data_IF_269880819324
#
_entry.id   IF_269880819324
#
_cell.length_a   1.000
_cell.length_b   1.000
_cell.length_c   1.000
_cell.angle_alpha   90.00
_cell.angle_beta   90.00
_cell.angle_gamma   90.00
#
_symmetry.space_group_name_H-M   'P 1'
#
loop_
_entity.id
_entity.type
_entity.pdbx_description
1 polymer ?
#
# COMPACT_ATOMS: atom_id res chain seq x y z
N UNK A 1 7.34 2.84 17.83
CA UNK A 1 6.90 2.25 18.88
C UNK A 1 8.05 2.03 19.30
N UNK A 2 8.08 1.76 21.00
CA UNK A 2 8.68 0.53 21.71
C UNK A 2 8.05 -0.05 22.56
N UNK A 3 8.59 -1.31 22.71
CA UNK A 3 8.04 -2.47 22.84
C UNK A 3 8.12 -2.27 24.85
N UNK A 4 6.64 -3.08 24.76
CA UNK A 4 6.59 -2.57 27.04
C UNK A 4 7.39 -2.51 27.77
N UNK A 5 7.88 -3.72 27.73
CA UNK A 5 9.26 -3.52 28.46
C UNK A 5 9.44 -2.30 28.71
N UNK A 6 10.20 -1.41 27.87
CA UNK A 6 10.55 -0.22 27.84
C UNK A 6 9.81 0.86 29.04
N UNK A 7 8.62 0.72 28.93
CA UNK A 7 7.88 1.72 29.81
C UNK A 7 8.45 1.78 31.30
N UNK A 8 8.80 0.68 31.85
CA UNK A 8 9.21 0.90 33.25
C UNK A 8 10.77 1.67 33.08
N UNK A 9 11.41 1.63 32.02
CA UNK A 9 12.75 1.56 31.82
C UNK A 9 12.07 3.50 31.86
N UNK A 10 11.49 3.85 30.47
CA UNK A 10 11.38 5.09 30.44
C UNK A 10 10.37 5.98 31.82
N UNK A 11 9.65 5.22 32.54
CA UNK A 11 8.88 6.06 33.69
C UNK A 11 10.14 6.27 34.70
N UNK A 12 11.62 6.37 34.38
CA UNK A 12 12.15 6.22 35.36
C UNK A 12 12.94 7.55 35.15
N UNK A 13 13.25 7.77 33.67
CA UNK A 13 13.58 8.97 32.89
C UNK A 13 13.07 9.98 33.27
N UNK A 14 12.94 10.80 34.54
CA UNK A 14 12.70 12.00 34.94
C UNK A 14 13.43 13.26 34.24
N UNK A 15 14.93 13.37 34.15
CA UNK A 15 15.32 14.07 33.31
C UNK A 15 15.61 13.68 31.95
N UNK A 16 15.03 12.55 31.13
CA UNK A 16 15.36 12.78 29.64
C UNK A 16 16.40 12.46 29.19
N UNK A 17 17.13 11.84 29.95
CA UNK A 17 18.82 11.08 29.39
C UNK A 17 18.67 9.90 28.90
N UNK A 18 17.74 9.05 29.28
CA UNK A 18 17.43 7.67 28.35
C UNK A 18 16.97 8.28 27.30
N UNK A 19 16.34 9.01 26.92
CA UNK A 19 15.76 9.76 25.57
C UNK A 19 16.52 10.09 24.77
N UNK A 20 17.39 11.16 25.27
CA UNK A 20 18.81 11.69 24.56
C UNK A 20 19.36 10.66 24.06
N UNK A 21 20.05 9.29 25.13
CA UNK A 21 20.84 8.29 24.01
C UNK A 21 20.30 7.42 23.33
N UNK A 22 18.92 7.08 23.36
CA UNK A 22 18.08 6.93 22.37
C UNK A 22 17.80 7.19 21.21
N UNK A 23 18.04 8.92 20.98
CA UNK A 23 18.01 9.53 19.65
C UNK A 23 18.75 9.67 19.44
N UNK A 24 20.03 9.93 19.88
CA UNK A 24 21.33 9.70 19.61
C UNK A 24 21.95 8.20 18.65
N UNK A 25 21.39 7.30 19.34
CA UNK A 25 21.81 5.89 18.71
C UNK A 25 22.01 6.21 17.14
N UNK A 26 22.48 5.46 16.34
CA UNK A 26 23.35 5.21 14.97
C UNK A 26 22.57 4.12 14.40
N UNK A 27 22.37 4.06 13.01
CA UNK A 27 21.80 2.44 12.35
C UNK A 27 22.71 1.38 12.66
N UNK A 28 24.24 0.99 12.90
CA UNK A 28 25.17 0.04 13.08
C UNK A 28 25.31 -0.22 14.60
N UNK A 29 25.00 0.84 15.62
CA UNK A 29 25.05 0.26 17.08
C UNK A 29 23.76 -0.01 17.27
N UNK A 30 22.62 0.59 16.66
CA UNK A 30 21.20 0.12 16.83
C UNK A 30 21.39 -1.65 16.88
N UNK A 31 21.61 -1.80 15.62
CA UNK A 31 21.73 -3.10 15.29
C UNK A 31 22.82 -3.67 16.25
N UNK A 32 23.97 -3.69 16.56
CA UNK A 32 25.01 -4.05 17.27
C UNK A 32 24.42 -4.39 19.16
N UNK A 33 23.56 -3.26 19.28
CA UNK A 33 23.11 -3.60 20.57
C UNK A 33 22.37 -5.01 20.56
N UNK A 34 21.20 -5.44 19.52
CA UNK A 34 20.29 -6.65 19.26
C UNK A 34 21.17 -7.72 18.90
N UNK A 35 22.47 -8.15 18.14
CA UNK A 35 23.04 -8.80 17.62
C UNK A 35 23.97 -9.50 18.52
N UNK A 36 24.82 -8.50 19.45
CA UNK A 36 25.73 -8.98 20.51
C UNK A 36 25.27 -9.17 22.06
N UNK A 37 24.08 -8.85 21.91
CA UNK A 37 23.25 -9.60 23.41
C UNK A 37 23.44 -8.07 24.44
N UNK A 38 22.33 -8.74 25.83
CA UNK A 38 22.01 -7.67 27.03
C UNK A 38 23.29 -7.39 27.27
N UNK A 39 24.53 -8.32 28.04
CA UNK A 39 25.93 -8.00 28.17
C UNK A 39 26.53 -6.48 27.39
N UNK A 40 26.31 -6.75 26.11
CA UNK A 40 27.18 -5.96 25.11
C UNK A 40 25.48 -4.14 25.22
N UNK A 41 24.61 -4.64 25.37
CA UNK A 41 23.70 -3.58 25.55
C UNK A 41 23.75 -2.89 26.76
N UNK A 42 24.09 -3.45 27.92
CA UNK A 42 24.21 -2.88 29.09
C UNK A 42 25.45 -2.20 29.26
N UNK A 43 26.64 -2.25 28.93
CA UNK A 43 28.26 -1.85 28.95
C UNK A 43 27.99 -0.40 27.51
N UNK A 44 27.45 -0.94 26.59
CA UNK A 44 27.63 0.11 25.44
C UNK A 44 26.71 0.98 24.85
N UNK A 45 25.59 1.00 25.89
CA UNK A 45 24.46 1.53 25.39
C UNK A 45 24.08 2.55 26.90
N UNK A 46 23.51 1.53 27.81
CA UNK A 46 22.85 2.24 29.11
C UNK A 46 24.67 2.62 30.31
N UNK A 47 25.62 1.59 29.64
CA UNK A 47 26.95 2.13 30.67
C UNK A 47 26.82 3.55 30.05
N UNK A 48 26.92 4.33 28.48
CA UNK A 48 27.60 5.52 28.62
C UNK A 48 26.92 6.73 29.46
N UNK A 49 25.40 7.06 30.49
CA UNK A 49 25.80 7.56 31.43
C UNK A 49 25.24 6.62 32.92
N UNK A 50 25.55 7.29 34.06
CA UNK A 50 25.28 6.36 35.40
C UNK A 50 24.12 6.47 36.17
N UNK A 51 23.62 7.38 35.22
CA UNK A 51 22.09 7.63 35.86
C UNK A 51 21.44 6.91 34.96
N UNK A 52 22.18 6.82 33.70
CA UNK A 52 20.94 5.83 32.93
C UNK A 52 21.27 4.31 32.95
N UNK A 53 22.27 4.02 33.39
CA UNK A 53 22.94 2.34 33.75
C UNK A 53 22.02 1.88 34.88
N UNK A 54 21.94 3.09 36.25
CA UNK A 54 21.42 2.74 37.23
C UNK A 54 19.30 2.53 36.95
N UNK A 55 19.20 2.73 35.92
CA UNK A 55 17.25 2.66 35.37
C UNK A 55 17.58 0.94 35.42
N UNK A 56 18.43 0.19 34.98
CA UNK A 56 18.71 -0.90 34.62
C UNK A 56 19.37 -2.00 35.79
N UNK A 57 19.61 -1.48 36.99
CA UNK A 57 20.54 -2.20 37.54
C UNK A 57 19.77 -3.51 38.21
N UNK A 58 18.53 -3.47 37.99
CA UNK A 58 17.56 -4.67 38.39
C UNK A 58 17.49 -5.53 37.59
N UNK A 59 18.06 -5.40 36.04
CA UNK A 59 17.54 -6.00 34.86
C UNK A 59 18.75 -6.88 35.24
N UNK A 60 18.55 -8.49 34.50
CA UNK A 60 19.58 -9.10 34.02
C UNK A 60 20.26 -9.02 32.51
N UNK A 61 21.74 -9.75 31.93
CA UNK A 61 21.37 -9.24 30.65
C UNK A 61 20.56 -9.83 30.19
N UNK A 62 20.20 -11.18 30.52
CA UNK A 62 18.97 -11.75 29.59
C UNK A 62 17.78 -10.51 29.37
N UNK A 63 17.02 -9.88 30.19
CA UNK A 63 15.97 -9.42 30.89
C UNK A 63 16.27 -7.82 29.65
N UNK A 64 17.50 -7.54 29.35
CA UNK A 64 18.40 -6.27 28.64
C UNK A 64 17.78 -6.65 27.08
N UNK A 65 18.16 -8.01 26.93
CA UNK A 65 17.95 -9.06 25.44
C UNK A 65 16.75 -8.79 25.24
N UNK A 66 15.70 -9.37 26.05
CA UNK A 66 13.98 -9.36 26.11
C UNK A 66 13.47 -8.17 25.69
N UNK A 67 14.47 -6.63 25.94
CA UNK A 67 13.46 -5.43 25.49
C UNK A 67 13.75 -4.85 23.98
N UNK A 68 12.29 -5.43 23.46
CA UNK A 68 12.12 -5.63 22.42
C UNK A 68 11.37 -4.35 21.45
N UNK A 69 11.48 -3.71 20.23
CA UNK A 69 10.84 -3.27 19.32
C UNK A 69 9.76 -2.92 19.29
N UNK A 70 9.22 -2.12 19.08
CA UNK A 70 7.32 -2.05 19.30
C UNK A 70 6.55 -2.99 18.10
N UNK A 71 7.06 -3.10 17.14
CA UNK A 71 6.92 -3.98 16.25
C UNK A 71 6.68 -4.83 16.50
N UNK A 72 7.56 -5.78 17.21
CA UNK A 72 7.66 -7.24 17.84
C UNK A 72 6.61 -7.60 19.33
N UNK A 73 6.28 -6.02 19.47
CA UNK A 73 5.19 -6.73 20.61
C UNK A 73 3.66 -6.55 20.54
N UNK A 74 2.98 -7.48 20.58
CA UNK A 74 1.27 -7.57 19.79
C UNK A 74 1.02 -6.75 21.00
N UNK A 75 0.90 -6.44 22.48
CA UNK A 75 0.18 -5.28 22.49
C UNK A 75 0.23 -4.33 22.27
N UNK A 76 1.55 -3.78 22.27
CA UNK A 76 1.84 -2.49 21.26
C UNK A 76 1.38 -2.16 19.53
N UNK A 77 1.39 -3.09 18.98
CA UNK A 77 0.87 -3.20 17.19
C UNK A 77 -0.78 -3.02 17.57
N UNK A 78 -1.12 -3.99 18.51
CA UNK A 78 -2.62 -3.88 18.75
C UNK A 78 -3.42 -2.33 18.95
N UNK A 79 -2.34 -2.13 19.85
CA UNK A 79 -3.06 -0.50 20.14
C UNK A 79 -2.94 0.33 19.47
N UNK A 80 -1.92 -0.18 18.66
CA UNK A 80 -1.40 1.04 17.82
C UNK A 80 -2.44 0.99 16.26
N UNK A 81 -3.08 -0.37 16.07
CA UNK A 81 -3.86 -0.73 14.83
C UNK A 81 -5.57 -0.09 15.39
N UNK A 82 -5.70 -0.55 17.00
CA UNK A 82 -7.03 -0.12 17.43
C UNK A 82 -6.87 1.66 17.35
N UNK A 83 -5.90 2.46 17.72
CA UNK A 83 -6.23 3.70 17.64
C UNK A 83 -6.27 4.40 16.28
N UNK A 84 -5.66 3.34 15.29
CA UNK A 84 -5.73 4.17 13.95
C UNK A 84 -7.13 3.92 13.46
N UNK A 85 -7.41 2.70 13.49
CA UNK A 85 -9.01 2.32 12.87
C UNK A 85 -10.33 3.12 13.73
N UNK A 86 -10.03 4.00 14.89
CA UNK A 86 -10.65 4.48 15.38
C UNK A 86 -10.52 6.09 15.21
N UNK A 87 -9.19 6.26 14.54
CA UNK A 87 -8.97 7.49 14.33
C UNK A 87 -9.93 8.22 13.53
N UNK A 88 -10.74 9.33 13.45
CA UNK A 88 -11.33 10.24 12.13
C UNK A 88 -10.65 11.30 12.03
N UNK A 89 -11.25 12.24 10.28
CA UNK A 89 -10.87 12.87 9.69
C UNK A 89 -9.22 13.54 9.73
N UNK A 90 -8.13 12.45 9.66
CA UNK A 90 -6.97 12.43 9.11
C UNK A 90 -6.41 11.14 8.79
N UNK A 91 -5.93 10.32 7.91
CA UNK A 91 -4.93 9.61 7.90
C UNK A 91 -3.85 9.43 8.68
N UNK A 92 -3.77 7.82 9.05
CA UNK A 92 -2.92 7.05 10.19
C UNK A 92 -1.87 6.80 9.57
N UNK A 93 -0.57 7.07 9.80
CA UNK A 93 0.83 5.97 9.56
C UNK A 93 1.26 5.62 11.01
N UNK A 94 1.37 4.48 10.85
CA UNK A 94 2.39 3.64 11.82
C UNK A 94 4.01 3.05 11.37
N UNK A 95 4.73 3.93 12.12
CA UNK A 95 6.15 3.20 11.96
C UNK A 95 6.26 1.97 13.15
N UNK A 96 6.44 0.87 12.17
CA UNK A 96 6.52 0.02 13.67
C UNK A 96 8.03 -0.51 12.79
N UNK A 97 8.87 -0.33 14.41
CA UNK A 97 10.28 -1.20 14.13
C UNK A 97 10.44 -2.03 14.55
N UNK A 98 10.94 -3.11 13.84
CA UNK A 98 11.47 -4.51 14.12
C UNK A 98 12.59 -4.94 13.67
N UNK A 99 12.62 -5.94 14.05
CA UNK A 99 14.41 -6.31 13.72
C UNK A 99 14.14 -7.79 12.56
N UNK A 100 14.96 -7.39 11.73
CA UNK A 100 15.24 -8.78 10.85
C UNK A 100 15.75 -10.08 11.15
N UNK A 101 14.70 -11.22 10.70
CA UNK A 101 15.17 -12.57 11.86
C UNK A 101 14.64 -12.54 13.04
N UNK A 102 13.71 -11.87 13.32
CA UNK A 102 13.12 -11.68 14.70
C UNK A 102 12.88 -13.60 15.18
N UNK A 103 12.85 -14.08 16.31
CA UNK A 103 12.83 -15.20 16.79
C UNK A 103 13.84 -16.18 16.38
N UNK A 104 14.36 -16.17 15.20
CA UNK A 104 15.25 -16.84 15.05
C UNK A 104 16.62 -17.03 15.69
N UNK A 105 17.10 -16.67 16.85
CA UNK A 105 17.67 -17.17 17.88
C UNK A 105 19.14 -16.34 17.03
N UNK A 106 20.12 -17.12 16.93
CA UNK A 106 21.65 -16.16 16.78
C UNK A 106 21.82 -15.91 15.21
N UNK A 107 20.56 -15.93 14.29
CA UNK A 107 20.50 -14.96 13.15
C UNK A 107 19.64 -13.89 13.43
N UNK A 108 19.27 -13.56 14.79
CA UNK A 108 18.12 -12.56 14.83
C UNK A 108 19.12 -10.91 14.82
N UNK A 109 19.33 -10.03 13.87
CA UNK A 109 20.05 -8.94 13.52
C UNK A 109 21.60 -9.04 12.59
N UNK A 110 21.33 -10.36 12.58
CA UNK A 110 23.32 -10.43 12.02
C UNK A 110 22.85 -10.19 10.72
N UNK A 111 24.07 -9.56 10.05
CA UNK A 111 24.18 -9.12 8.80
C UNK A 111 23.83 -10.03 7.64
N UNK A 112 24.31 -11.21 8.21
CA UNK A 112 23.93 -12.40 7.26
C UNK A 112 22.15 -12.87 7.12
N UNK A 113 21.49 -12.19 7.38
CA UNK A 113 20.03 -12.90 8.08
C UNK A 113 19.35 -13.05 6.48
N UNK A 114 19.36 -12.05 5.87
CA UNK A 114 18.83 -11.93 4.61
C UNK A 114 19.31 -12.73 3.29
N UNK A 115 20.30 -13.33 3.33
CA UNK A 115 21.27 -14.37 3.22
C UNK A 115 20.67 -15.57 3.36
N UNK A 116 20.15 -16.00 4.79
CA UNK A 116 19.80 -17.14 4.81
C UNK A 116 18.73 -17.89 4.29
N UNK A 117 19.20 -18.96 2.93
CA UNK A 117 18.49 -19.74 2.68
C UNK A 117 17.77 -20.64 3.46
N UNK A 118 18.33 -21.14 4.24
CA UNK A 118 17.31 -22.34 5.38
C UNK A 118 18.41 -21.96 6.77
N UNK A 119 16.94 -22.34 7.93
CA UNK A 119 17.37 -22.54 9.25
C UNK A 119 18.01 -23.82 9.51
N UNK A 120 18.87 -23.69 10.00
CA UNK A 120 19.27 -24.81 11.25
C UNK A 120 18.12 -25.62 11.65
N UNK A 121 18.29 -26.82 12.39
CA UNK A 121 17.12 -27.01 12.97
C UNK A 121 17.70 -26.58 14.54
N UNK A 122 18.75 -26.08 15.43
CA UNK A 122 18.50 -25.43 16.43
C UNK A 122 18.05 -23.96 15.94
N UNK A 123 17.83 -23.87 14.79
CA UNK A 123 17.05 -22.17 14.75
C UNK A 123 15.82 -22.34 14.61
N UNK A 124 15.60 -23.18 14.01
CA UNK A 124 13.89 -23.98 14.13
C UNK A 124 13.56 -24.69 15.41
N UNK A 125 14.57 -25.06 16.72
CA UNK A 125 14.08 -25.04 18.10
C UNK A 125 13.66 -24.03 18.56
N UNK A 126 14.92 -23.05 18.44
CA UNK A 126 14.64 -21.45 18.94
C UNK A 126 13.60 -21.05 19.27
N UNK A 127 13.24 -21.09 17.56
CA UNK A 127 12.22 -20.06 16.95
C UNK A 127 10.75 -20.60 17.64
N UNK A 128 10.39 -22.26 17.77
CA UNK A 128 9.34 -23.29 18.09
C UNK A 128 9.40 -22.52 19.68
N UNK A 129 9.82 -22.58 20.18
CA UNK A 129 9.76 -22.80 21.78
C UNK A 129 10.23 -21.26 22.48
N UNK A 130 10.39 -20.20 21.35
CA UNK A 130 10.03 -18.55 21.80
C UNK A 130 8.54 -18.31 21.30
N UNK A 131 7.48 -19.29 20.53
CA UNK A 131 6.52 -18.60 20.01
C UNK A 131 5.13 -20.22 20.43
N UNK A 132 5.92 -20.98 21.39
CA UNK A 132 5.03 -21.88 21.91
C UNK A 132 4.43 -22.46 20.65
N UNK A 133 4.80 -22.79 20.03
CA UNK A 133 4.29 -23.58 18.45
C UNK A 133 4.69 -24.97 18.99
N UNK A 134 3.05 -25.49 18.53
CA UNK A 134 2.42 -26.90 19.02
C UNK A 134 3.30 -27.61 17.82
N UNK A 135 4.69 -28.15 18.21
CA UNK A 135 5.22 -28.95 16.79
C UNK A 135 6.45 -30.05 17.66
N UNK A 136 6.16 -31.14 17.65
CA UNK A 136 7.63 -32.40 18.02
C UNK A 136 8.78 -32.23 17.47
N UNK A 137 9.95 -32.62 18.37
CA UNK A 137 11.33 -32.54 17.38
C UNK A 137 11.40 -33.34 16.54
N UNK A 138 10.51 -34.85 16.30
CA UNK A 138 10.48 -35.41 15.12
C UNK A 138 9.73 -34.92 13.98
N UNK A 139 8.82 -33.75 14.21
CA UNK A 139 8.04 -33.05 12.96
C UNK A 139 8.93 -31.80 12.85
N UNK A 140 9.19 -31.18 13.32
CA UNK A 140 9.88 -29.87 13.47
C UNK A 140 10.60 -29.58 11.91
N UNK A 141 11.76 -30.48 11.05
CA UNK A 141 12.01 -30.19 9.86
C UNK A 141 10.70 -30.58 8.49
N UNK A 142 9.88 -31.22 8.93
CA UNK A 142 9.17 -31.10 7.93
C UNK A 142 7.89 -29.88 7.68
N UNK A 143 8.57 -28.55 8.78
CA UNK A 143 7.42 -27.55 9.33
C UNK A 143 5.95 -28.21 8.75
N UNK A 144 5.34 -28.41 9.55
CA UNK A 144 3.64 -29.60 9.29
C UNK A 144 2.58 -27.42 9.77
N UNK A 145 1.99 -27.70 8.59
CA UNK A 145 0.91 -26.31 8.70
C UNK A 145 -0.12 -27.17 10.37
N UNK A 146 0.18 -25.98 11.29
CA UNK A 146 -0.49 -25.99 12.27
C UNK A 146 -2.17 -25.29 11.92
N UNK A 147 -2.92 -26.26 12.12
CA UNK A 147 -4.34 -25.86 12.32
C UNK A 147 -4.99 -25.32 14.06
N UNK A 148 -5.51 -24.65 14.19
CA UNK A 148 -6.54 -24.25 15.41
C UNK A 148 -7.63 -25.40 15.56
N UNK A 149 -7.62 -25.66 16.52
CA UNK A 149 -8.81 -26.59 16.85
C UNK A 149 -10.31 -26.63 16.69
N UNK A 150 -11.11 -26.51 16.04
CA UNK A 150 -11.65 -26.02 16.35
C UNK A 150 -13.25 -25.40 16.92
N UNK A 151 -12.74 -26.13 18.28
CA UNK A 151 -13.62 -25.56 19.56
C UNK A 151 -12.70 -25.03 20.23
N UNK A 152 -11.22 -24.49 19.94
CA UNK A 152 -10.48 -23.34 20.61
C UNK A 152 -10.81 -21.73 20.70
N UNK A 153 -10.73 -21.55 21.65
CA UNK A 153 -10.68 -20.04 21.45
C UNK A 153 -10.44 -19.11 20.00
N UNK A 154 -9.18 -19.40 19.99
CA UNK A 154 -8.21 -18.99 18.47
C UNK A 154 -9.37 -18.86 17.24
N UNK A 155 -9.88 -20.34 17.47
CA UNK A 155 -10.31 -20.36 15.79
C UNK A 155 -11.84 -19.85 16.02
N UNK A 156 -12.79 -19.92 16.94
CA UNK A 156 -13.76 -19.22 17.30
C UNK A 156 -13.80 -17.66 16.79
N UNK A 157 -12.80 -17.09 17.50
CA UNK A 157 -12.31 -15.33 17.14
C UNK A 157 -11.87 -15.48 15.72
N UNK A 158 -10.59 -15.75 15.28
CA UNK A 158 -10.69 -15.93 14.00
C UNK A 158 -11.99 -16.15 13.09
N UNK A 159 -12.62 -16.80 13.40
CA UNK A 159 -13.83 -16.83 12.40
C UNK A 159 -14.75 -15.89 12.52
N UNK A 160 -15.19 -15.60 13.66
CA UNK A 160 -16.04 -14.73 14.12
C UNK A 160 -15.51 -13.15 13.61
N UNK A 161 -14.22 -12.97 13.40
CA UNK A 161 -13.67 -11.89 13.07
C UNK A 161 -13.83 -11.49 11.45
N UNK A 162 -13.57 -12.61 10.88
CA UNK A 162 -13.29 -13.10 9.56
C UNK A 162 -14.89 -12.94 9.07
N UNK A 163 -16.21 -13.38 9.51
CA UNK A 163 -17.29 -13.44 9.47
C UNK A 163 -17.82 -11.88 9.42
N UNK A 164 -17.40 -11.18 9.84
CA UNK A 164 -17.70 -9.50 10.39
C UNK A 164 -16.88 -8.64 9.12
N UNK A 165 -16.23 -9.37 8.81
CA UNK A 165 -15.24 -8.12 7.82
C UNK A 165 -15.60 -9.45 6.35
N UNK A 166 -16.85 -9.97 6.31
CA UNK A 166 -17.30 -10.67 5.32
C UNK A 166 -16.99 -11.58 4.52
N UNK A 167 -16.15 -12.34 5.62
CA UNK A 167 -15.81 -13.92 4.96
C UNK A 167 -13.97 -13.91 4.72
N UNK A 168 -13.41 -14.73 4.15
CA UNK A 168 -12.06 -15.20 4.21
C UNK A 168 -11.84 -13.36 2.88
N UNK A 169 -10.16 -13.46 3.10
CA UNK A 169 -9.51 -12.19 2.25
C UNK A 169 -8.75 -13.30 1.00
N UNK A 170 -8.39 -12.70 0.40
CA UNK A 170 -9.19 -12.15 -1.00
C UNK A 170 -10.99 -12.78 -0.92
N UNK A 171 -11.58 -12.10 -0.89
CA UNK A 171 -13.05 -12.77 -1.56
C UNK A 171 -13.17 -12.38 -3.16
N UNK A 172 -12.29 -13.53 -3.70
CA UNK A 172 -12.74 -13.45 -5.37
C UNK A 172 -14.04 -13.49 -5.79
N UNK A 173 -14.46 -12.62 -6.90
CA UNK A 173 -15.24 -13.00 -7.16
C UNK A 173 -15.11 -12.66 -8.64
N UNK A 174 -15.27 -13.56 -9.15
CA UNK A 174 -14.89 -13.68 -11.06
C UNK A 174 -16.16 -13.86 -11.63
N UNK A 175 -16.16 -13.21 -12.57
CA UNK A 175 -17.43 -13.34 -13.53
C UNK A 175 -16.68 -12.74 -14.56
N UNK A 176 -16.30 -14.13 -15.88
CA UNK A 176 -15.89 -13.70 -16.91
C UNK A 176 -16.96 -13.39 -18.15
N UNK A 177 -17.96 -13.17 -17.61
CA UNK A 177 -18.97 -12.60 -18.72
C UNK A 177 -18.61 -11.39 -19.57
N UNK A 178 -18.37 -11.16 -21.23
CA UNK A 178 -17.42 -10.41 -21.61
C UNK A 178 -18.97 -9.20 -21.38
N UNK A 179 -18.65 -8.06 -21.51
CA UNK A 179 -19.04 -6.77 -21.82
C UNK A 179 -19.77 -7.10 -23.34
N UNK A 180 -20.83 -6.55 -23.33
CA UNK A 180 -21.39 -6.04 -24.79
C UNK A 180 -20.73 -4.89 -25.65
N UNK A 181 -20.32 -5.39 -26.67
CA UNK A 181 -19.54 -4.41 -27.62
C UNK A 181 -20.60 -3.88 -27.90
N UNK A 182 -19.55 -2.07 -28.25
CA UNK A 182 -20.50 -1.39 -29.26
C UNK A 182 -20.98 -1.85 -30.18
N UNK A 183 -21.77 -0.95 -31.15
CA UNK A 183 -22.09 -1.16 -32.54
C UNK A 183 -20.75 -0.99 -33.05
N UNK A 184 -20.46 -1.97 -34.20
CA UNK A 184 -19.57 -1.41 -35.17
C UNK A 184 -19.37 0.04 -36.37
N UNK A 185 -20.94 0.52 -36.05
CA UNK A 185 -21.33 1.64 -36.92
C UNK A 185 -20.69 2.45 -36.26
N UNK A 186 -19.85 2.67 -34.91
CA UNK A 186 -19.82 3.54 -34.23
C UNK A 186 -18.32 4.37 -34.59
N UNK A 187 -17.76 3.48 -35.40
CA UNK A 187 -16.42 3.31 -35.59
C UNK A 187 -16.25 4.04 -37.06
N UNK A 188 -16.69 3.73 -37.71
CA UNK A 188 -16.80 3.66 -39.35
C UNK A 188 -16.63 5.23 -39.77
N UNK A 189 -17.23 6.57 -38.57
CA UNK A 189 -16.48 7.85 -39.15
C UNK A 189 -15.03 8.16 -38.69
N UNK A 190 -14.17 7.11 -38.21
CA UNK A 190 -12.92 6.92 -37.84
C UNK A 190 -12.12 6.29 -39.30
N UNK A 191 -12.74 5.19 -39.71
CA UNK A 191 -12.22 4.81 -40.68
C UNK A 191 -11.55 5.50 -42.32
N UNK A 192 -12.29 6.40 -42.39
CA UNK A 192 -12.07 6.84 -43.30
C UNK A 192 -11.26 8.31 -43.61
N UNK A 193 -10.53 8.04 -42.41
CA UNK A 193 -9.55 9.21 -41.78
C UNK A 193 -9.82 10.88 -41.95
N UNK A 194 -9.08 11.57 -41.86
CA UNK A 194 -9.83 13.17 -41.72
C UNK A 194 -9.61 14.29 -42.70
N UNK A 195 -9.52 13.12 -43.79
CA UNK A 195 -9.21 14.14 -45.16
C UNK A 195 -8.21 15.46 -45.22
N UNK A 196 -8.51 16.06 -45.46
CA UNK A 196 -7.68 17.49 -45.82
C UNK A 196 -7.25 18.47 -44.56
N UNK A 197 -8.10 17.47 -43.23
CA UNK A 197 -8.01 18.04 -41.75
C UNK A 197 -6.45 17.80 -41.21
N UNK A 198 -5.78 18.52 -40.47
CA UNK A 198 -4.66 18.12 -39.98
C UNK A 198 -5.05 18.03 -38.20
N UNK A 199 -5.34 16.63 -37.75
CA UNK A 199 -5.93 16.60 -36.53
C UNK A 199 -4.71 15.12 -36.30
N UNK A 200 -4.01 15.36 -34.67
CA UNK A 200 -3.52 14.80 -33.86
C UNK A 200 -4.23 13.80 -33.63
N UNK A 201 -3.38 12.56 -33.25
CA UNK A 201 -3.42 11.12 -32.87
C UNK A 201 -4.06 11.56 -31.48
N UNK A 202 -3.86 12.09 -30.95
CA UNK A 202 -4.43 12.11 -29.54
C UNK A 202 -5.79 12.79 -29.37
N UNK A 203 -5.99 13.87 -30.24
CA UNK A 203 -7.09 14.28 -30.26
C UNK A 203 -8.53 13.28 -31.07
N UNK A 204 -8.34 12.30 -31.82
CA UNK A 204 -8.90 11.37 -32.57
C UNK A 204 -9.05 10.56 -31.58
N UNK A 205 -8.42 9.86 -31.03
CA UNK A 205 -8.65 9.20 -29.61
C UNK A 205 -9.26 10.18 -28.93
N UNK A 206 -9.31 11.04 -27.97
CA UNK A 206 -10.24 11.39 -27.32
C UNK A 206 -11.88 11.99 -28.16
N UNK A 207 -11.92 12.11 -29.29
CA UNK A 207 -13.11 12.03 -30.14
C UNK A 207 -13.78 10.74 -29.94
N UNK A 208 -13.19 9.27 -30.41
CA UNK A 208 -13.57 8.38 -30.02
C UNK A 208 -13.67 7.62 -28.61
N UNK A 209 -13.34 7.94 -27.73
CA UNK A 209 -13.40 7.98 -26.33
C UNK A 209 -14.89 9.03 -25.74
N UNK A 210 -14.97 10.12 -26.42
CA UNK A 210 -16.32 10.74 -26.26
C UNK A 210 -17.14 10.14 -26.50
N UNK A 211 -17.48 9.24 -28.00
CA UNK A 211 -18.47 8.15 -28.38
C UNK A 211 -18.60 6.96 -27.88
N UNK A 212 -17.33 6.16 -27.44
CA UNK A 212 -18.09 5.30 -26.92
C UNK A 212 -18.33 5.60 -25.03
N UNK A 213 -17.97 7.08 -24.66
CA UNK A 213 -18.67 7.41 -23.34
C UNK A 213 -20.11 7.13 -23.27
N UNK A 214 -20.76 7.62 -24.44
CA UNK A 214 -22.30 7.86 -24.97
C UNK A 214 -22.64 6.25 -25.33
N UNK A 215 -22.03 5.09 -25.34
CA UNK A 215 -22.73 3.94 -26.10
C UNK A 215 -23.55 2.86 -24.55
N UNK A 216 -24.52 2.45 -24.73
CA UNK A 216 -25.40 2.29 -23.51
C UNK A 216 -25.02 0.81 -23.13
N UNK A 217 -23.78 0.55 -23.81
CA UNK A 217 -23.27 -1.00 -22.92
C UNK A 217 -22.27 -1.17 -22.15
N UNK A 218 -21.51 0.15 -22.57
CA UNK A 218 -19.90 0.36 -21.72
C UNK A 218 -19.81 1.73 -21.41
N UNK A 219 -20.56 2.74 -21.80
CA UNK A 219 -20.59 4.31 -21.52
C UNK A 219 -20.22 4.01 -19.45
N UNK A 220 -21.12 3.67 -19.51
CA UNK A 220 -20.66 3.84 -17.48
C UNK A 220 -19.61 3.06 -16.83
N UNK A 221 -18.81 2.13 -17.72
CA UNK A 221 -17.65 1.47 -17.59
C UNK A 221 -16.37 2.26 -17.58
N UNK A 222 -16.52 3.31 -18.96
CA UNK A 222 -15.25 4.34 -19.05
C UNK A 222 -14.93 5.18 -17.97
N UNK A 223 -13.40 5.52 -17.50
CA UNK A 223 -13.31 6.05 -16.85
C UNK A 223 -11.97 6.96 -17.27
N UNK A 224 -11.80 8.00 -17.91
CA UNK A 224 -10.84 8.69 -17.75
C UNK A 224 -9.81 8.80 -16.79
N UNK A 225 -8.75 8.97 -16.95
CA UNK A 225 -7.94 9.09 -15.81
C UNK A 225 -6.55 9.72 -16.32
N UNK A 226 -6.05 11.02 -15.74
CA UNK A 226 -4.90 12.43 -15.91
C UNK A 226 -4.34 12.37 -15.25
N UNK A 227 -2.52 12.39 -14.90
CA UNK A 227 -1.92 12.36 -14.05
C UNK A 227 -1.45 14.12 -14.19
N UNK A 228 -2.40 15.19 -14.98
CA UNK A 228 -1.78 16.13 -15.27
C UNK A 228 -3.23 17.01 -15.26
N UNK A 229 -3.54 17.86 -16.17
CA UNK A 229 -4.70 18.58 -16.48
C UNK A 229 -5.55 18.02 -17.57
N UNK A 230 -6.68 17.89 -17.87
CA UNK A 230 -7.47 16.97 -18.89
C UNK A 230 -7.67 18.13 -20.33
N UNK A 231 -7.56 19.19 -20.25
CA UNK A 231 -7.16 20.34 -21.22
C UNK A 231 -5.79 20.12 -21.81
N UNK A 232 -5.34 19.78 -21.38
CA UNK A 232 -3.74 19.56 -22.15
C UNK A 232 -4.02 18.32 -23.11
N UNK A 233 -4.79 18.04 -22.92
CA UNK A 233 -5.16 16.35 -24.05
C UNK A 233 -6.37 16.37 -24.80
N UNK A 234 -6.73 17.89 -24.94
CA UNK A 234 -8.12 18.49 -25.36
C UNK A 234 -9.42 17.72 -25.03
N UNK A 235 -9.48 17.70 -23.58
CA UNK A 235 -10.55 16.74 -22.95
C UNK A 235 -11.62 17.54 -22.42
N UNK A 236 -11.38 18.56 -22.56
CA UNK A 236 -11.95 20.00 -22.08
C UNK A 236 -14.07 19.20 -22.18
N UNK A 237 -14.29 18.87 -23.02
CA UNK A 237 -15.63 18.91 -23.73
C UNK A 237 -15.70 17.56 -22.82
N UNK A 238 -15.27 17.28 -21.90
CA UNK A 238 -15.65 15.98 -21.21
C UNK A 238 -15.99 16.41 -19.72
N UNK A 239 -15.85 17.79 -19.97
CA UNK A 239 -16.02 18.54 -18.36
C UNK A 239 -17.70 18.67 -18.15
N UNK A 240 -17.94 18.84 -19.29
CA UNK A 240 -20.15 18.97 -19.21
C UNK A 240 -20.20 17.59 -19.54
N UNK A 241 -19.68 16.54 -20.02
CA UNK A 241 -20.54 15.41 -19.95
C UNK A 241 -20.63 14.04 -18.81
N UNK A 242 -19.11 14.47 -18.18
CA UNK A 242 -18.84 13.10 -17.10
C UNK A 242 -18.91 14.21 -15.79
N UNK A 243 -17.76 15.39 -16.17
CA UNK A 243 -17.95 15.82 -14.85
C UNK A 243 -16.36 15.25 -14.55
N UNK A 244 -15.41 16.21 -13.50
CA UNK A 244 -14.20 15.99 -12.71
C UNK A 244 -14.88 15.27 -11.80
N UNK A 245 -14.10 14.29 -10.77
CA UNK A 245 -14.56 13.69 -9.54
C UNK A 245 -14.19 14.13 -8.51
N UNK A 246 -14.99 15.25 -7.58
CA UNK A 246 -14.32 15.61 -6.21
C UNK A 246 -15.48 15.16 -5.13
N UNK A 247 -14.78 14.29 -4.14
CA UNK A 247 -15.31 13.78 -3.25
C UNK A 247 -16.35 14.92 -2.19
N UNK A 248 -15.53 16.02 -2.52
CA UNK A 248 -15.95 17.20 -1.93
C UNK A 248 -17.22 18.08 -2.76
N UNK A 249 -17.23 17.80 -4.23
CA UNK A 249 -17.92 18.47 -5.35
C UNK A 249 -17.06 19.73 -5.52
N UNK A 250 -17.62 20.73 -6.46
CA UNK A 250 -16.97 22.05 -6.17
C UNK A 250 -17.36 22.87 -5.45
N UNK A 251 -16.27 23.79 -4.49
CA UNK A 251 -16.82 24.85 -3.60
C UNK A 251 -16.21 26.09 -3.94
N UNK A 252 -15.17 26.08 -5.34
CA UNK A 252 -15.26 27.56 -5.65
C UNK A 252 -15.64 27.91 -7.02
N UNK A 253 -15.53 28.70 -7.41
CA UNK A 253 -16.20 29.46 -8.99
C UNK A 253 -14.83 29.39 -10.03
N UNK A 254 -14.87 28.23 -10.59
CA UNK A 254 -13.41 28.29 -11.61
C UNK A 254 -13.51 29.74 -12.15
N UNK A 255 -12.82 30.04 -12.36
CA UNK A 255 -11.72 31.40 -12.78
C UNK A 255 -12.38 31.38 -14.58
N UNK A 256 -12.70 29.94 -15.66
CA UNK A 256 -13.00 30.11 -16.40
C UNK A 256 -14.86 29.91 -16.80
N UNK A 257 -15.65 30.08 -15.47
CA UNK A 257 -16.90 29.99 -15.27
C UNK A 257 -17.91 30.58 -16.52
N UNK A 258 -17.30 31.35 -17.20
CA UNK A 258 -18.11 32.12 -18.41
C UNK A 258 -17.95 31.55 -19.49
N UNK A 259 -17.08 30.11 -19.63
CA UNK A 259 -16.33 29.52 -20.52
C UNK A 259 -17.80 28.41 -20.66
N UNK A 260 -17.65 28.36 -22.39
CA UNK A 260 -18.71 27.29 -22.53
C UNK A 260 -18.27 26.08 -22.04
N UNK A 261 -17.10 25.46 -22.27
CA UNK A 261 -16.73 24.52 -21.73
C UNK A 261 -15.01 24.62 -20.33
N UNK A 262 -15.87 25.05 -19.46
CA UNK A 262 -15.32 25.65 -18.24
C UNK A 262 -14.84 24.23 -17.54
N UNK A 263 -13.94 24.13 -16.22
CA UNK A 263 -13.86 23.48 -14.96
C UNK A 263 -14.67 22.64 -14.25
N UNK A 264 -15.42 21.91 -14.39
CA UNK A 264 -16.47 21.43 -13.54
C UNK A 264 -15.89 19.88 -12.82
N UNK A 265 -16.05 20.34 -11.69
CA UNK A 265 -16.02 18.98 -10.27
C UNK A 265 -17.29 18.80 -9.90
N UNK A 266 -17.65 17.47 -9.67
CA UNK A 266 -18.93 17.03 -9.11
C UNK A 266 -18.58 15.76 -8.33
N UNK A 267 -19.45 15.30 -7.14
CA UNK A 267 -19.45 13.66 -6.08
C UNK A 267 -19.37 12.77 -7.47
N UNK A 268 -20.60 13.33 -8.62
CA UNK A 268 -20.46 12.21 -9.59
C UNK A 268 -19.82 12.31 -10.53
N UNK A 269 -18.67 13.41 -10.66
CA UNK A 269 -17.74 13.35 -11.61
C UNK A 269 -17.02 12.09 -12.12
N UNK A 270 -16.53 11.89 -13.08
CA UNK A 270 -16.18 10.18 -13.85
C UNK A 270 -14.61 10.29 -14.18
N UNK A 271 -14.42 11.57 -14.46
CA UNK A 271 -12.76 11.91 -15.07
C UNK A 271 -12.41 11.59 -13.69
N UNK A 272 -11.37 10.95 -13.66
CA UNK A 272 -10.03 11.06 -12.45
C UNK A 272 -8.63 12.11 -13.23
N UNK A 273 -9.12 13.78 -12.54
CA UNK A 273 -7.57 14.25 -12.35
C UNK A 273 -6.85 14.36 -10.99
N UNK A 274 -5.53 13.83 -11.52
CA UNK A 274 -4.40 13.50 -10.12
C UNK A 274 -3.92 14.61 -9.74
N UNK A 275 -3.72 15.33 -11.07
CA UNK A 275 -2.67 16.90 -10.61
C UNK A 275 -1.59 15.99 -10.98
N UNK A 276 -0.02 16.71 -10.65
CA UNK A 276 0.79 16.05 -11.52
C UNK A 276 1.35 15.20 -10.53
N UNK A 277 0.84 14.31 -10.84
CA UNK A 277 1.31 13.06 -9.97
C UNK A 277 1.09 10.98 -11.08
N UNK A 278 1.62 10.95 -11.39
CA UNK A 278 2.13 9.53 -12.16
C UNK A 278 1.31 8.60 -11.50
N UNK A 279 2.23 8.41 -10.54
CA UNK A 279 1.89 7.02 -9.40
C UNK A 279 0.46 6.90 -8.57
N UNK A 280 -0.19 8.30 -8.74
CA UNK A 280 -1.42 7.91 -8.04
C UNK A 280 -2.44 8.09 -9.17
N UNK A 281 -2.59 8.81 -10.11
CA UNK A 281 -2.92 8.42 -11.36
C UNK A 281 -2.95 6.82 -12.25
N UNK A 282 -2.26 5.98 -11.80
CA UNK A 282 -1.87 5.09 -12.45
C UNK A 282 -1.99 3.97 -11.30
N UNK A 283 -2.34 4.11 -9.87
CA UNK A 283 -2.48 3.32 -8.81
C UNK A 283 -4.25 3.36 -8.78
N UNK A 284 -4.50 4.69 -9.32
CA UNK A 284 -5.99 5.32 -9.40
C UNK A 284 -6.70 3.92 -10.78
N UNK A 285 -5.78 4.06 -12.10
CA UNK A 285 -5.74 3.10 -13.31
C UNK A 285 -6.20 1.39 -12.81
N UNK A 286 -5.35 1.38 -11.63
CA UNK A 286 -4.94 -0.48 -11.31
C UNK A 286 -6.25 -0.36 -10.05
N UNK A 287 -6.57 0.18 -9.51
CA UNK A 287 -7.85 -0.27 -8.42
C UNK A 287 -8.80 -0.57 -9.50
N UNK A 288 -9.73 0.40 -10.80
CA UNK A 288 -10.48 0.30 -11.73
C UNK A 288 -9.72 -1.29 -12.09
N UNK A 289 -8.97 -1.23 -12.85
CA UNK A 289 -8.41 -2.10 -13.59
C UNK A 289 -8.43 -3.76 -13.12
N UNK A 290 -8.53 -3.62 -11.77
CA UNK A 290 -8.28 -5.05 -11.07
C UNK A 290 -10.03 -4.98 -10.28
N UNK A 291 -11.01 -4.25 -10.68
CA UNK A 291 -12.42 -4.20 -9.93
C UNK A 291 -12.97 -5.33 -10.45
N UNK A 292 -12.73 -6.25 -11.77
CA UNK A 292 -13.98 -7.34 -12.11
C UNK A 292 -13.53 -7.92 -11.16
N UNK A 293 -12.07 -8.44 -10.50
CA UNK A 293 -11.96 -9.55 -9.68
C UNK A 293 -12.18 -9.25 -8.29
N UNK A 294 -12.14 -7.99 -8.02
CA UNK A 294 -12.25 -7.39 -6.56
C UNK A 294 -13.99 -7.38 -5.94
N UNK A 295 -15.05 -6.85 -7.13
CA UNK A 295 -16.36 -6.16 -6.60
C UNK A 295 -17.35 -6.70 -7.80
N UNK A 296 -16.40 -7.92 -8.78
CA UNK A 296 -17.44 -8.38 -9.73
C UNK A 296 -18.04 -7.25 -10.80
N UNK A 297 -17.39 -6.34 -11.18
CA UNK A 297 -17.28 -4.88 -11.60
C UNK A 297 -16.68 -4.32 -12.82
N UNK A 298 -16.59 -5.16 -13.79
CA UNK A 298 -15.09 -4.61 -14.69
C UNK A 298 -15.87 -3.66 -14.93
N UNK A 299 -14.70 -2.76 -14.99
CA UNK A 299 -14.22 -1.57 -15.47
C UNK A 299 -13.72 -1.44 -16.29
N UNK A 300 -13.58 -0.53 -17.43
CA UNK A 300 -12.72 0.26 -18.80
C UNK A 300 -11.72 1.67 -18.24
N UNK A 301 -10.56 1.62 -17.37
CA UNK A 301 -9.72 2.88 -17.04
C UNK A 301 -9.22 2.77 -18.27
N UNK A 302 -9.03 4.24 -18.50
CA UNK A 302 -8.10 4.85 -19.36
C UNK A 302 -6.95 5.87 -19.12
N UNK A 303 -5.88 5.06 -18.68
CA UNK A 303 -4.76 6.04 -18.06
C UNK A 303 -3.97 6.89 -19.68
N UNK A 304 -3.99 8.18 -19.50
CA UNK A 304 -3.58 8.85 -20.37
C UNK A 304 -2.47 9.76 -19.76
N UNK A 305 -1.31 9.72 -20.37
CA UNK A 305 0.04 10.20 -19.69
C UNK A 305 1.02 10.80 -20.79
N UNK A 306 1.49 11.96 -20.73
CA UNK A 306 2.54 12.18 -21.83
C UNK A 306 3.68 11.10 -21.72
N UNK A 307 3.82 10.55 -23.27
CA UNK A 307 4.76 9.42 -23.41
C UNK A 307 6.19 9.55 -22.87
N UNK A 308 6.87 11.11 -22.63
CA UNK A 308 7.97 10.86 -22.67
C UNK A 308 7.95 10.95 -20.78
N UNK A 309 6.69 10.82 -19.96
CA UNK A 309 7.40 10.64 -18.56
C UNK A 309 6.59 9.57 -17.83
N UNK A 310 5.74 8.95 -18.80
CA UNK A 310 4.63 8.12 -18.05
C UNK A 310 5.35 6.75 -17.74
N UNK A 311 5.78 5.94 -18.57
CA UNK A 311 6.73 4.57 -18.33
C UNK A 311 7.56 4.76 -17.17
N UNK A 312 8.50 5.97 -17.57
CA UNK A 312 9.33 6.32 -16.63
C UNK A 312 9.33 5.99 -14.95
N UNK A 313 8.29 6.55 -14.76
CA UNK A 313 7.54 6.89 -13.28
C UNK A 313 6.70 5.96 -12.87
N UNK A 314 6.26 4.75 -13.84
CA UNK A 314 5.76 4.03 -13.19
C UNK A 314 5.45 2.66 -13.61
N UNK A 315 6.90 2.21 -14.43
CA UNK A 315 7.10 1.00 -14.85
C UNK A 315 7.40 0.27 -13.93
N UNK A 316 7.84 0.60 -12.60
CA UNK A 316 7.26 0.01 -11.72
C UNK A 316 5.66 -1.21 -10.86
N UNK A 317 4.67 -0.06 -11.39
CA UNK A 317 3.39 -0.11 -11.00
C UNK A 317 3.05 -1.34 -12.01
N UNK A 318 3.64 -0.82 -13.62
CA UNK A 318 2.67 -1.58 -14.31
C UNK A 318 3.52 -2.80 -14.93
N UNK A 319 4.46 -3.35 -13.76
CA UNK A 319 4.98 -4.53 -13.75
C UNK A 319 3.51 -5.23 -12.81
N UNK A 320 3.67 -4.63 -11.61
CA UNK A 320 2.65 -5.02 -10.96
C UNK A 320 1.38 -5.13 -11.06
N UNK A 321 0.70 -4.37 -12.10
CA UNK A 321 -0.69 -4.42 -12.94
C UNK A 321 -0.58 -5.41 -13.84
N UNK A 322 0.71 -5.78 -14.50
CA UNK A 322 0.74 -7.28 -15.01
C UNK A 322 -0.06 -8.35 -14.55
N UNK A 323 1.08 -8.61 -13.23
CA UNK A 323 0.89 -9.57 -12.12
C UNK A 323 -0.61 -10.23 -11.74
N UNK A 324 -1.56 -8.91 -11.55
CA UNK A 324 -2.49 -8.40 -10.61
C UNK A 324 -3.43 -9.07 -12.25
N UNK A 325 -2.89 -8.88 -13.54
CA UNK A 325 -4.08 -9.23 -14.68
C UNK A 325 -4.85 -7.95 -14.51
N UNK A 326 -4.64 -6.94 -14.60
CA UNK A 326 -5.18 -5.71 -14.96
C UNK A 326 -5.51 -5.35 -16.25
N UNK A 327 -6.81 -4.94 -16.64
CA UNK A 327 -7.80 -4.94 -17.71
C UNK A 327 -7.81 -3.31 -17.81
N UNK A 328 -7.53 -2.63 -18.77
CA UNK A 328 -7.84 -1.22 -19.17
C UNK A 328 -7.00 -0.71 -19.99
N UNK A 329 -6.79 0.60 -20.22
CA UNK A 329 -5.76 1.19 -21.45
C UNK A 329 -4.77 2.07 -20.92
N UNK A 330 -3.53 2.38 -21.62
CA UNK A 330 -2.46 3.13 -21.45
C UNK A 330 -2.49 3.81 -22.81
N UNK A 331 -2.62 5.22 -22.70
CA UNK A 331 -2.81 5.96 -23.96
C UNK A 331 -1.42 6.71 -23.40
N UNK A 332 -0.27 7.00 -24.39
CA UNK A 332 0.67 7.47 -24.09
C UNK A 332 0.54 8.78 -25.40
N UNK A 333 0.15 10.00 -24.70
CA UNK A 333 0.15 11.10 -25.80
C UNK A 333 1.40 11.95 -26.09
N UNK A 334 2.06 12.33 -27.03
CA UNK A 334 3.04 12.92 -27.20
C UNK A 334 2.73 14.46 -26.73
N UNK A 335 3.80 15.39 -26.07
CA UNK A 335 4.14 16.39 -25.89
C UNK A 335 4.97 17.43 -26.81
N UNK A 336 4.67 17.10 -27.96
CA UNK A 336 6.02 18.02 -28.93
C UNK A 336 7.06 16.35 -29.65
N UNK A 337 7.90 16.95 -30.35
CA UNK A 337 8.68 15.82 -30.82
C UNK A 337 9.52 15.17 -30.16
N UNK A 338 9.53 14.21 -29.91
CA UNK A 338 10.28 13.21 -29.43
C UNK A 338 11.76 12.66 -30.65
#
# INVERSE_FOLDING_TARGET
VWGRHWDQILSRDGKGKLQRLMDAVVDGELQNFKAKGGAYTREKFFGQDPEVLKMVEDLTDEDIYKLNRGGHDPYKVYAAYHKAVNTKGAPTVILALTTKGYGTGSREADNTTHQVKKLTTDNLKAFRDRFDIPVSDKDLEKLPYIKFEKNSKEYKYLKESRKKLGGPIPARVFDDSPLKRPAAELFNKYLDGSGDKKISTTMTFVRLMTDLIKDKNIGDRIVPIVPDEARTFGMEALFRQIGIYSSEGQKYQPEDADQVMWYKESKEGVMLEEGITEAGAFSAWLALATSYANYNLPMIPIYLFYSMFGFQRIHDLAWAAGDSQARGFLIGATSGRT
#
